data_IF_018155275479
#
_entry.id   IF_018155275479
#
_cell.length_a   1.000
_cell.length_b   1.000
_cell.length_c   1.000
_cell.angle_alpha   90.00
_cell.angle_beta   90.00
_cell.angle_gamma   90.00
#
_symmetry.space_group_name_H-M   'P 1'
#
loop_
_entity.id
_entity.type
_entity.pdbx_description
1 polymer ?
#
# COMPACT_ATOMS: atom_id res chain seq x y z
N UNK A 1 6.02 26.77 -19.86
CA UNK A 1 7.34 26.33 -19.26
C UNK A 1 7.16 27.36 -17.49
N UNK A 2 7.21 26.05 -17.06
CA UNK A 2 8.28 24.58 -16.73
C UNK A 2 7.20 23.95 -15.63
N UNK A 3 6.12 23.20 -16.07
CA UNK A 3 5.10 22.08 -15.24
C UNK A 3 4.91 20.64 -15.98
N UNK A 4 5.39 20.37 -16.78
CA UNK A 4 5.13 19.25 -17.95
C UNK A 4 6.44 18.77 -18.00
N UNK A 5 7.14 18.88 -17.38
CA UNK A 5 8.47 17.87 -17.06
C UNK A 5 8.58 16.31 -16.87
N UNK A 6 8.29 15.32 -17.22
CA UNK A 6 8.50 13.95 -17.13
C UNK A 6 7.69 12.95 -16.34
N UNK A 7 6.32 12.61 -16.26
CA UNK A 7 5.92 11.70 -15.68
C UNK A 7 6.44 10.27 -15.53
N UNK A 8 7.38 10.08 -17.23
CA UNK A 8 7.43 8.60 -17.41
C UNK A 8 9.34 8.68 -16.92
N UNK A 9 9.95 9.60 -16.52
CA UNK A 9 11.35 9.63 -15.95
C UNK A 9 10.92 9.40 -14.22
N UNK A 10 9.65 9.78 -13.93
CA UNK A 10 9.37 9.52 -12.26
C UNK A 10 9.35 8.36 -12.17
N UNK A 11 9.25 6.97 -13.01
CA UNK A 11 9.16 5.66 -13.00
C UNK A 11 10.19 5.12 -12.94
N UNK A 12 11.33 5.38 -13.84
CA UNK A 12 12.92 4.71 -13.93
C UNK A 12 13.83 5.78 -13.16
N UNK A 13 13.70 6.95 -12.99
CA UNK A 13 14.94 7.99 -12.31
C UNK A 13 14.30 7.86 -10.68
N UNK A 14 13.70 6.73 -9.98
CA UNK A 14 13.52 7.53 -8.19
C UNK A 14 15.06 7.65 -7.74
N UNK A 15 16.11 7.22 -8.76
CA UNK A 15 17.22 7.58 -7.54
C UNK A 15 18.11 8.76 -7.91
N UNK A 16 17.22 9.35 -8.89
CA UNK A 16 18.44 11.22 -9.26
C UNK A 16 17.34 12.12 -8.41
N UNK A 17 15.79 11.61 -8.21
CA UNK A 17 15.28 13.19 -7.93
C UNK A 17 14.85 13.04 -6.10
N UNK A 18 15.66 12.22 -5.98
CA UNK A 18 15.77 11.59 -4.22
C UNK A 18 17.13 12.35 -3.69
N UNK A 19 17.32 13.22 -3.10
CA UNK A 19 18.05 13.37 -2.58
C UNK A 19 19.20 12.63 -2.27
N UNK A 20 20.94 11.98 -2.63
CA UNK A 20 21.28 11.02 -2.50
C UNK A 20 22.16 11.19 -0.90
N UNK A 21 21.89 12.20 -0.39
CA UNK A 21 22.44 12.86 1.06
C UNK A 21 20.90 12.18 1.64
N UNK A 22 20.07 12.31 1.58
CA UNK A 22 18.76 12.38 2.49
C UNK A 22 18.41 10.53 3.07
N UNK A 23 18.19 9.96 3.57
CA UNK A 23 18.11 8.85 4.05
C UNK A 23 16.36 8.44 4.01
N UNK A 24 16.13 8.02 3.53
CA UNK A 24 14.88 7.38 3.00
C UNK A 24 13.84 7.16 4.00
N UNK A 25 13.84 7.36 5.20
CA UNK A 25 12.89 7.54 6.24
C UNK A 25 12.29 8.52 6.88
N UNK A 26 12.80 9.84 6.46
CA UNK A 26 12.92 10.69 7.02
C UNK A 26 12.03 11.95 6.83
N UNK A 27 10.97 12.67 7.36
CA UNK A 27 9.93 13.71 7.80
C UNK A 27 10.39 14.42 6.64
N UNK A 28 11.43 15.02 6.47
CA UNK A 28 12.02 15.99 5.98
C UNK A 28 11.86 15.87 4.40
N UNK A 29 11.63 14.54 3.85
CA UNK A 29 11.49 14.40 2.39
C UNK A 29 10.01 14.48 2.23
N UNK A 30 9.30 14.14 2.80
CA UNK A 30 7.64 14.27 2.81
C UNK A 30 7.36 16.08 2.73
N UNK A 31 8.40 16.68 4.00
CA UNK A 31 8.12 17.93 3.46
C UNK A 31 8.77 18.84 2.27
N UNK A 32 10.05 18.30 2.00
CA UNK A 32 10.32 19.02 0.17
C UNK A 32 9.71 18.37 -0.74
N UNK A 33 8.93 16.65 -0.59
CA UNK A 33 8.33 16.53 -1.83
C UNK A 33 7.21 17.69 -2.03
N UNK A 34 6.03 17.54 -0.54
CA UNK A 34 5.05 18.83 -0.80
C UNK A 34 5.59 19.83 -1.33
N UNK A 35 6.15 20.38 -0.76
CA UNK A 35 7.07 21.75 -1.09
C UNK A 35 7.66 22.01 -2.86
N UNK A 36 7.30 20.73 -3.23
CA UNK A 36 7.92 20.46 -4.96
C UNK A 36 6.78 20.32 -5.36
N UNK A 37 5.88 20.17 -4.74
CA UNK A 37 4.35 20.15 -5.63
C UNK A 37 3.86 18.29 -5.45
N UNK A 38 5.16 17.31 -5.27
CA UNK A 38 4.91 15.84 -5.39
C UNK A 38 3.95 15.09 -4.87
N UNK A 39 3.05 15.19 -5.30
CA UNK A 39 1.71 14.46 -4.73
C UNK A 39 1.97 13.11 -4.09
N UNK A 40 1.67 13.11 -2.99
CA UNK A 40 2.39 12.06 -1.91
C UNK A 40 0.82 11.10 -1.85
N UNK A 41 0.37 10.53 -2.49
CA UNK A 41 -0.28 9.15 -2.19
C UNK A 41 0.01 7.87 -1.84
N UNK A 42 -1.27 7.92 -0.45
CA UNK A 42 -0.97 6.92 0.55
C UNK A 42 -1.57 6.06 0.20
N UNK A 43 -3.21 5.70 -0.85
CA UNK A 43 -3.77 4.56 -0.94
C UNK A 43 -3.61 4.33 -1.96
N UNK A 44 -3.45 2.99 -2.91
CA UNK A 44 -3.80 2.62 -3.99
C UNK A 44 -5.02 2.64 -4.66
N UNK A 45 -6.05 2.65 -4.11
CA UNK A 45 -7.67 3.33 -4.68
C UNK A 45 -7.12 4.72 -5.44
N UNK A 46 -6.45 5.77 -4.85
CA UNK A 46 -6.36 7.25 -4.83
C UNK A 46 -5.67 7.00 -6.50
N UNK A 47 -4.58 6.41 -6.21
CA UNK A 47 -3.36 6.21 -7.56
C UNK A 47 -3.61 5.65 -8.60
N UNK A 48 -5.28 4.26 -8.39
CA UNK A 48 -5.52 3.59 -9.22
C UNK A 48 -6.52 4.76 -10.36
N UNK A 49 -6.86 5.49 -9.18
CA UNK A 49 -8.20 6.63 -10.04
C UNK A 49 -7.08 7.60 -10.71
N UNK A 50 -5.99 8.11 -10.23
CA UNK A 50 -5.23 8.62 -10.75
C UNK A 50 -4.65 8.11 -12.17
N UNK A 51 -4.90 7.36 -12.52
CA UNK A 51 -4.09 6.24 -13.66
C UNK A 51 -5.32 6.72 -14.91
N UNK A 52 -6.39 6.75 -14.48
CA UNK A 52 -7.44 6.68 -15.41
C UNK A 52 -8.31 8.40 -15.90
N UNK A 53 -7.76 9.11 -14.70
CA UNK A 53 -8.36 10.48 -14.55
C UNK A 53 -8.06 11.20 -16.16
N UNK A 54 -8.75 11.64 -16.62
CA UNK A 54 -8.77 12.17 -18.05
C UNK A 54 -7.44 13.35 -18.21
N UNK A 55 -6.75 14.47 -17.18
CA UNK A 55 -5.56 15.29 -17.47
C UNK A 55 -4.80 13.85 -17.42
N UNK A 56 -4.36 13.14 -16.34
CA UNK A 56 -3.32 12.06 -17.11
C UNK A 56 -3.20 11.40 -18.27
N UNK A 57 -4.37 10.77 -18.21
CA UNK A 57 -4.66 10.11 -19.75
C UNK A 57 -4.15 10.96 -20.92
N UNK A 58 -4.33 12.11 -21.34
CA UNK A 58 -4.33 13.40 -22.24
C UNK A 58 -2.90 13.35 -22.11
N UNK A 59 -2.48 13.51 -20.62
CA UNK A 59 -0.85 13.74 -20.89
C UNK A 59 0.24 12.77 -21.01
N UNK A 60 -0.24 11.23 -21.15
CA UNK A 60 0.30 10.15 -21.46
C UNK A 60 0.21 9.98 -22.91
N UNK A 61 -1.03 10.61 -23.64
CA UNK A 61 -1.02 10.59 -24.98
C UNK A 61 -0.59 11.56 -25.72
N UNK A 62 -0.51 12.68 -25.48
CA UNK A 62 0.41 13.89 -25.94
C UNK A 62 1.87 13.68 -25.75
N UNK A 63 2.17 12.72 -24.75
CA UNK A 63 3.70 11.82 -24.73
C UNK A 63 3.94 10.87 -25.27
N UNK A 64 2.98 10.15 -25.99
CA UNK A 64 3.13 9.10 -26.76
C UNK A 64 3.33 8.00 -25.97
N UNK A 65 3.33 7.83 -24.98
CA UNK A 65 3.90 6.96 -23.91
C UNK A 65 2.81 5.94 -23.79
N UNK A 66 1.15 6.05 -23.57
CA UNK A 66 0.29 5.62 -23.01
C UNK A 66 -1.29 5.47 -23.50
N UNK A 67 -2.04 4.62 -24.18
CA UNK A 67 -3.17 5.02 -25.15
C UNK A 67 -4.25 5.18 -23.47
N UNK A 68 -5.67 5.63 -23.85
CA UNK A 68 -6.58 5.51 -23.17
C UNK A 68 -6.44 3.97 -22.82
N UNK A 69 -6.96 2.92 -23.61
CA UNK A 69 -7.17 1.49 -23.84
C UNK A 69 -6.08 0.91 -22.89
N UNK A 70 -4.87 1.07 -22.93
CA UNK A 70 -4.00 0.75 -22.32
C UNK A 70 -3.70 1.25 -20.80
N UNK A 71 -4.18 2.28 -20.48
CA UNK A 71 -4.03 2.45 -18.69
C UNK A 71 -5.09 2.18 -18.22
N UNK A 72 -6.55 1.72 -18.85
CA UNK A 72 -7.69 0.91 -18.63
C UNK A 72 -7.12 -0.18 -18.08
N UNK A 73 -6.72 -0.85 -19.05
CA UNK A 73 -5.94 -2.67 -18.61
C UNK A 73 -5.28 -2.64 -17.67
N UNK A 74 -4.39 -1.23 -17.67
CA UNK A 74 -3.23 -1.10 -16.49
C UNK A 74 -4.20 -0.79 -15.04
N UNK A 75 -5.02 -0.25 -14.86
CA UNK A 75 -6.27 0.37 -13.69
C UNK A 75 -6.51 -1.76 -13.23
N UNK A 76 -7.32 -2.30 -14.15
CA UNK A 76 -8.07 -3.59 -13.87
C UNK A 76 -7.01 -4.32 -13.30
N UNK A 77 -5.70 -4.56 -14.13
CA UNK A 77 -4.88 -5.53 -13.81
C UNK A 77 -4.69 -5.34 -12.25
N UNK A 78 -3.84 -4.36 -12.13
CA UNK A 78 -3.71 -3.94 -10.60
C UNK A 78 -4.40 -4.02 -9.66
N UNK A 79 -6.17 -3.28 -9.98
CA UNK A 79 -6.90 -3.81 -9.12
C UNK A 79 -7.16 -5.18 -8.80
N UNK A 80 -7.39 -5.98 -10.27
CA UNK A 80 -7.87 -7.60 -9.67
C UNK A 80 -6.40 -7.97 -8.60
N UNK A 81 -5.39 -7.46 -8.65
CA UNK A 81 -4.36 -8.05 -7.92
C UNK A 81 -4.43 -7.61 -6.69
N UNK A 82 -5.06 -6.16 -6.44
CA UNK A 82 -5.16 -5.66 -4.86
C UNK A 82 -6.34 -6.47 -4.61
N UNK A 83 -7.44 -6.91 -5.00
CA UNK A 83 -8.72 -7.58 -4.50
C UNK A 83 -8.06 -9.06 -4.14
N UNK A 84 -7.23 -9.40 -4.80
CA UNK A 84 -6.98 -10.91 -4.54
C UNK A 84 -6.05 -10.98 -3.61
N UNK A 85 -5.11 -10.54 -3.69
CA UNK A 85 -4.60 -9.94 -2.12
C UNK A 85 -5.21 -9.76 -1.15
N UNK A 86 -5.87 -8.86 -1.05
CA UNK A 86 -6.93 -9.06 0.48
C UNK A 86 -7.51 -9.70 0.85
N UNK A 87 -8.16 -10.77 -0.10
CA UNK A 87 -8.84 -11.49 -0.17
C UNK A 87 -8.29 -13.29 0.21
N UNK A 88 -7.07 -13.18 0.06
CA UNK A 88 -6.03 -14.15 0.41
C UNK A 88 -5.30 -13.66 1.69
N UNK A 89 -5.11 -12.41 2.47
CA UNK A 89 -4.62 -11.82 3.50
C UNK A 89 -5.77 -12.28 4.64
N UNK A 90 -7.38 -12.40 4.13
CA UNK A 90 -7.72 -12.15 4.97
C UNK A 90 -8.44 -13.62 5.65
N UNK A 91 -8.24 -14.12 4.45
CA UNK A 91 -8.74 -15.48 4.31
C UNK A 91 -7.17 -16.15 5.53
N UNK A 92 -6.26 -15.80 4.75
CA UNK A 92 -5.33 -16.85 6.12
C UNK A 92 -5.25 -16.03 7.29
N UNK A 93 -5.70 -15.10 7.51
CA UNK A 93 -5.35 -14.33 8.94
C UNK A 93 -6.65 -15.04 9.97
N UNK A 94 -7.99 -14.99 9.21
CA UNK A 94 -8.68 -16.25 9.67
C UNK A 94 -8.77 -17.29 10.17
N UNK A 95 -7.56 -18.49 9.13
CA UNK A 95 -7.20 -19.46 9.58
C UNK A 95 -6.13 -19.32 10.72
N UNK A 96 -5.30 -18.48 10.82
CA UNK A 96 -4.31 -18.58 11.91
C UNK A 96 -5.19 -18.07 13.10
N UNK A 97 -6.27 -17.63 13.24
CA UNK A 97 -6.18 -17.04 14.11
C UNK A 97 -7.68 -18.41 15.28
N UNK A 98 -7.79 -19.08 14.11
CA UNK A 98 -8.84 -19.80 14.59
C UNK A 98 -8.10 -20.96 14.89
N UNK A 99 -6.88 -21.63 14.17
CA UNK A 99 -5.86 -22.49 14.85
C UNK A 99 -5.20 -22.45 15.60
N UNK A 100 -4.63 -21.20 16.18
CA UNK A 100 -2.86 -21.22 16.71
C UNK A 100 -3.51 -19.74 17.66
N UNK A 101 -4.37 -18.74 17.32
CA UNK A 101 -4.44 -17.53 18.65
C UNK A 101 -5.51 -18.37 19.85
N UNK A 102 -6.80 -18.57 18.98
CA UNK A 102 -7.75 -18.85 19.98
C UNK A 102 -7.10 -20.08 21.01
N UNK A 103 -6.89 -21.23 20.72
CA UNK A 103 -7.07 -22.21 21.06
C UNK A 103 -5.33 -21.95 22.28
N UNK A 104 -4.33 -20.84 21.47
CA UNK A 104 -3.28 -21.23 22.57
C UNK A 104 -3.82 -19.76 23.82
N UNK A 105 -4.99 -18.73 23.62
CA UNK A 105 -5.80 -18.41 24.71
C UNK A 105 -6.43 -18.78 25.47
N UNK A 106 -7.15 -19.80 25.01
CA UNK A 106 -7.93 -20.77 25.88
C UNK A 106 -7.27 -21.77 26.76
N UNK A 107 -5.85 -22.63 26.17
CA UNK A 107 -5.15 -23.08 27.00
C UNK A 107 -4.67 -22.32 28.02
N UNK A 108 -4.10 -21.50 28.13
CA UNK A 108 -3.96 -20.46 29.35
C UNK A 108 -4.83 -20.00 30.25
N UNK A 109 -5.67 -19.61 29.42
CA UNK A 109 -7.13 -19.38 30.28
C UNK A 109 -7.41 -20.46 31.24
N UNK A 110 -7.35 -21.78 30.69
CA UNK A 110 -8.07 -23.27 31.17
C UNK A 110 -6.70 -23.20 32.59
N UNK A 111 -5.45 -22.81 32.30
CA UNK A 111 -4.58 -23.39 33.68
C UNK A 111 -4.55 -21.99 34.20
N UNK A 112 -5.17 -21.01 34.42
CA UNK A 112 -5.22 -20.02 35.52
C UNK A 112 -6.25 -20.31 35.92
N UNK A 113 -7.60 -21.09 35.90
CA UNK A 113 -9.21 -21.41 36.34
C UNK A 113 -8.54 -22.44 37.19
N UNK A 114 -7.84 -23.34 37.07
CA UNK A 114 -7.44 -24.83 37.55
C UNK A 114 -6.12 -24.20 38.48
N UNK A 115 -5.53 -23.52 38.26
CA UNK A 115 -4.76 -23.04 39.43
C UNK A 115 -5.75 -22.71 40.79
N UNK A 116 -6.31 -21.59 40.49
CA UNK A 116 -7.72 -20.74 41.39
C UNK A 116 -8.41 -21.93 41.93
N UNK A 117 -9.17 -23.05 41.18
CA UNK A 117 -9.62 -24.17 41.71
C UNK A 117 -8.77 -24.88 43.14
N UNK A 118 -7.31 -25.03 42.51
CA UNK A 118 -7.08 -25.75 43.41
C UNK A 118 -6.60 -25.48 44.48
N UNK A 119 -5.91 -23.41 44.89
CA UNK A 119 -6.02 -22.87 45.71
C UNK A 119 -7.13 -22.91 46.91
N UNK A 120 -8.46 -22.61 46.11
CA UNK A 120 -9.80 -22.79 46.85
C UNK A 120 -10.21 -23.94 47.42
N UNK A 121 -9.30 -24.74 46.99
CA UNK A 121 -9.64 -26.69 47.47
C UNK A 121 -8.94 -27.03 48.81
N UNK A 122 -7.79 -25.80 48.84
CA UNK A 122 -6.45 -26.63 50.08
C UNK A 122 -6.79 -25.37 50.90
#
# INVERSE_FOLDING_TARGET
MDGLFNLERYFDNDHQLMNPDIKCNHKEWHQEAKSRGILNITNIIDELEAIIADKNVQLFENLNIMTKTKCQSKYEVKFGSYAKTISTESVTLVHMVKREVIPAVISVLGKVAQCITQLETA
#
